data_IF_731620537418
#
_entry.id   IF_731620537418
#
_cell.length_a   1.000
_cell.length_b   1.000
_cell.length_c   1.000
_cell.angle_alpha   90.00
_cell.angle_beta   90.00
_cell.angle_gamma   90.00
#
_symmetry.space_group_name_H-M   'P 1'
#
loop_
_entity.id
_entity.type
_entity.pdbx_description
1 polymer ?
#
# COMPACT_ATOMS: atom_id res chain seq x y z
N UNK A 1 3.13 13.07 15.60
CA UNK A 1 3.05 12.82 13.90
C UNK A 1 4.26 11.20 13.75
N UNK A 2 4.89 11.09 14.53
CA UNK A 2 5.39 10.15 14.47
C UNK A 2 5.29 8.70 14.85
N UNK A 3 4.92 8.47 16.44
CA UNK A 3 4.31 7.64 16.96
C UNK A 3 2.71 7.06 17.03
N UNK A 4 2.22 7.89 16.49
CA UNK A 4 0.50 7.75 15.78
C UNK A 4 0.17 7.17 14.58
N UNK A 5 1.62 7.42 13.73
CA UNK A 5 1.25 6.59 12.25
C UNK A 5 2.07 5.26 12.48
N UNK A 6 3.17 5.19 13.44
CA UNK A 6 3.98 3.59 13.44
C UNK A 6 2.85 2.77 14.16
N UNK A 7 2.21 3.61 15.40
CA UNK A 7 0.75 2.46 15.79
C UNK A 7 -0.24 2.18 14.36
N UNK A 8 -0.14 3.16 13.67
CA UNK A 8 -1.69 2.97 12.99
C UNK A 8 -0.88 1.69 11.80
N UNK A 9 0.21 1.88 11.40
CA UNK A 9 0.89 0.95 10.76
C UNK A 9 0.95 -0.88 10.91
N UNK A 10 1.26 -0.92 12.37
CA UNK A 10 1.01 -1.95 12.69
C UNK A 10 0.22 -2.66 13.15
N UNK A 11 -1.09 -1.96 13.48
CA UNK A 11 -2.20 -2.02 13.55
C UNK A 11 -3.06 -2.59 11.97
N UNK A 12 -2.36 -1.93 11.09
CA UNK A 12 -2.85 -2.31 9.76
C UNK A 12 -2.43 -3.61 9.19
N UNK A 13 -1.19 -3.77 9.44
CA UNK A 13 -0.22 -5.02 9.56
C UNK A 13 -0.91 -6.15 10.13
N UNK A 14 -1.23 -6.05 11.31
CA UNK A 14 -2.20 -7.15 11.67
C UNK A 14 -3.85 -7.47 11.38
N UNK A 15 -4.17 -6.53 10.71
CA UNK A 15 -5.32 -6.31 10.20
C UNK A 15 -5.50 -7.35 8.90
N UNK A 16 -4.84 -6.92 8.03
CA UNK A 16 -3.96 -7.25 6.61
C UNK A 16 -3.77 -8.77 7.29
N UNK A 17 -2.82 -9.21 7.63
CA UNK A 17 -2.80 -10.60 7.73
C UNK A 17 -3.47 -11.09 8.47
N UNK A 18 -4.86 -11.32 9.31
CA UNK A 18 -5.77 -11.94 9.74
C UNK A 18 -6.85 -12.00 8.33
N UNK A 19 -7.20 -10.46 8.00
CA UNK A 19 -8.03 -10.87 6.74
C UNK A 19 -7.89 -11.91 5.49
N UNK A 20 -6.18 -11.69 5.17
CA UNK A 20 -5.48 -13.09 4.19
C UNK A 20 -6.02 -14.08 4.64
N UNK A 21 -6.19 -14.47 5.94
CA UNK A 21 -6.42 -15.78 6.55
C UNK A 21 -7.79 -16.05 6.11
N UNK A 22 -8.62 -14.73 7.08
CA UNK A 22 -9.96 -15.03 6.92
C UNK A 22 -10.67 -15.73 5.01
N UNK A 23 -9.88 -14.39 4.16
CA UNK A 23 -10.35 -14.58 2.82
C UNK A 23 -9.78 -15.80 2.03
N UNK A 24 -8.28 -16.37 2.49
CA UNK A 24 -8.26 -17.46 1.98
C UNK A 24 -8.62 -19.30 2.26
N UNK A 25 -9.50 -19.13 3.80
CA UNK A 25 -10.53 -20.07 4.44
C UNK A 25 -11.65 -19.80 3.67
N UNK A 26 -12.13 -18.26 3.21
CA UNK A 26 -13.45 -18.39 2.65
C UNK A 26 -13.33 -19.05 1.14
N UNK A 27 -12.49 -18.68 0.58
CA UNK A 27 -12.36 -19.47 -0.78
C UNK A 27 -12.02 -20.48 -1.12
N UNK A 28 -11.71 -21.70 0.19
CA UNK A 28 -11.87 -23.15 -0.02
C UNK A 28 -12.88 -23.54 0.85
N UNK A 29 -14.12 -22.67 0.57
CA UNK A 29 -15.51 -23.54 2.03
C UNK A 29 -15.35 -23.31 2.46
N UNK A 30 -14.67 -23.19 3.29
CA UNK A 30 -14.32 -23.07 5.07
C UNK A 30 -15.15 -22.39 6.08
N UNK A 31 -16.29 -22.37 6.84
CA UNK A 31 -16.36 -21.37 7.79
C UNK A 31 -14.87 -20.65 8.77
N UNK A 32 -14.60 -19.57 8.45
CA UNK A 32 -13.53 -19.11 9.51
C UNK A 32 -14.24 -18.08 10.55
N UNK A 33 -13.88 -18.82 11.75
CA UNK A 33 -14.43 -18.42 12.86
C UNK A 33 -12.83 -17.04 13.29
N UNK A 34 -13.49 -16.15 14.39
CA UNK A 34 -12.58 -14.80 14.31
C UNK A 34 -11.18 -15.47 15.64
N UNK A 35 -11.97 -16.61 16.56
CA UNK A 35 -10.66 -17.17 17.31
C UNK A 35 -10.03 -17.87 16.01
N UNK A 36 -10.12 -19.05 15.19
CA UNK A 36 -9.34 -19.91 14.67
C UNK A 36 -8.53 -19.19 13.99
N UNK A 37 -8.66 -17.62 13.46
CA UNK A 37 -8.16 -17.07 12.45
C UNK A 37 -6.99 -16.25 13.43
N UNK A 38 -7.11 -15.95 14.68
CA UNK A 38 -6.52 -15.20 15.75
C UNK A 38 -5.91 -15.71 15.89
N UNK A 39 -5.71 -17.46 16.74
CA UNK A 39 -5.05 -18.55 16.90
C UNK A 39 -4.16 -18.59 16.09
N UNK A 40 -4.25 -18.88 14.54
CA UNK A 40 -2.86 -18.93 13.96
C UNK A 40 -2.56 -18.05 13.28
N UNK A 41 -2.78 -16.67 13.31
CA UNK A 41 -2.18 -15.13 13.16
C UNK A 41 -1.39 -14.94 14.43
N UNK A 42 -1.78 -15.29 15.47
CA UNK A 42 -0.94 -14.84 16.98
C UNK A 42 0.48 -14.84 17.04
N UNK A 43 0.90 -16.20 16.48
CA UNK A 43 2.63 -16.81 16.45
C UNK A 43 3.09 -15.58 15.40
N UNK A 44 2.51 -15.43 14.31
CA UNK A 44 2.81 -14.67 13.49
C UNK A 44 3.11 -13.09 13.15
N UNK A 45 2.48 -12.56 14.13
CA UNK A 45 2.21 -11.15 14.59
C UNK A 45 3.58 -10.34 14.37
N UNK A 46 4.90 -10.72 14.87
CA UNK A 46 6.20 -10.37 15.21
C UNK A 46 6.10 -10.38 14.14
N UNK A 47 6.39 -11.66 13.07
CA UNK A 47 7.10 -11.57 12.28
C UNK A 47 6.57 -10.83 10.51
N UNK A 48 5.20 -10.93 10.88
CA UNK A 48 4.15 -9.54 9.88
C UNK A 48 4.51 -7.77 10.46
N UNK A 49 4.78 -7.96 11.50
CA UNK A 49 5.35 -6.63 12.07
C UNK A 49 7.16 -6.07 11.03
N UNK A 50 7.45 -7.20 11.73
CA UNK A 50 8.85 -7.13 11.03
C UNK A 50 9.02 -7.06 9.50
N UNK A 51 8.26 -7.54 9.12
CA UNK A 51 8.13 -8.03 7.36
C UNK A 51 7.38 -6.31 6.82
N UNK A 52 6.92 -6.08 7.40
CA UNK A 52 6.11 -4.82 7.25
C UNK A 52 7.25 -3.55 7.59
N UNK A 53 7.76 -3.51 8.48
CA UNK A 53 8.93 -2.34 8.78
C UNK A 53 10.21 -2.78 8.16
N UNK A 54 10.37 -3.92 7.35
CA UNK A 54 11.70 -4.14 6.72
C UNK A 54 11.17 -3.53 5.13
N UNK A 55 9.70 -3.93 4.79
CA UNK A 55 9.59 -3.61 3.40
C UNK A 55 9.42 -1.60 3.37
N UNK A 56 8.93 -1.15 4.77
CA UNK A 56 8.51 0.36 4.64
C UNK A 56 10.01 0.82 4.94
N UNK A 57 11.10 0.16 5.31
CA UNK A 57 12.13 0.67 5.77
C UNK A 57 13.52 1.01 3.87
N UNK A 58 12.37 -0.45 3.28
CA UNK A 58 13.52 -0.73 1.62
C UNK A 58 12.69 0.79 1.07
N UNK A 59 11.64 0.93 1.11
CA UNK A 59 10.96 2.18 0.73
C UNK A 59 11.27 3.61 1.04
N UNK A 60 11.45 3.82 2.72
CA UNK A 60 11.99 4.62 3.08
C UNK A 60 13.42 5.15 2.49
N UNK A 61 14.26 3.85 2.37
CA UNK A 61 15.42 4.32 1.68
C UNK A 61 15.97 4.42 0.45
N UNK A 62 14.98 3.77 -0.56
CA UNK A 62 15.08 4.79 -2.08
C UNK A 62 14.22 5.60 -2.19
N UNK A 63 13.54 5.67 -1.52
CA UNK A 63 13.08 7.29 -1.47
C UNK A 63 13.84 8.45 -1.15
N UNK A 64 14.48 8.46 -0.05
CA UNK A 64 15.82 9.30 0.41
C UNK A 64 16.83 9.41 -0.65
N UNK A 65 17.21 8.47 -1.23
CA UNK A 65 18.67 8.36 -2.51
C UNK A 65 17.30 9.04 -3.12
N UNK A 66 16.35 8.90 -3.98
CA UNK A 66 15.65 9.70 -4.85
C UNK A 66 15.68 11.34 -4.71
N UNK A 67 15.44 11.64 -3.49
CA UNK A 67 15.00 12.84 -2.96
C UNK A 67 16.26 13.62 -2.69
N UNK A 68 17.60 12.90 -2.25
CA UNK A 68 18.89 13.43 -1.90
C UNK A 68 19.47 14.03 -3.36
N UNK A 69 18.89 12.86 -4.64
CA UNK A 69 19.35 12.96 -5.82
C UNK A 69 18.80 13.83 -6.31
N UNK A 70 17.06 14.20 -5.91
CA UNK A 70 16.46 15.36 -6.74
C UNK A 70 16.77 16.95 -6.04
N UNK A 71 17.12 16.88 -5.01
CA UNK A 71 17.49 18.00 -4.07
C UNK A 71 19.10 18.43 -4.77
N UNK A 72 19.98 17.19 -4.87
CA UNK A 72 21.39 17.77 -5.42
C UNK A 72 21.27 18.78 -6.80
N UNK A 73 20.40 17.91 -7.82
CA UNK A 73 20.16 18.45 -9.47
C UNK A 73 19.99 19.63 -9.12
N UNK A 74 18.41 19.79 -7.99
CA UNK A 74 17.94 21.20 -7.94
C UNK A 74 18.59 22.19 -7.49
N UNK A 75 19.32 22.03 -6.75
CA UNK A 75 20.84 22.89 -6.19
C UNK A 75 21.64 23.02 -7.26
N UNK A 76 22.54 22.15 -8.26
CA UNK A 76 22.74 22.38 -9.47
C UNK A 76 22.47 23.30 -10.15
N UNK A 77 21.01 23.17 -10.16
CA UNK A 77 20.37 23.87 -11.10
C UNK A 77 19.99 25.52 -11.34
N UNK A 78 19.11 25.27 -10.07
CA UNK A 78 18.67 27.07 -9.26
C UNK A 78 20.15 27.40 -9.02
N UNK A 79 20.80 26.99 -8.51
CA UNK A 79 21.53 27.72 -6.92
C UNK A 79 22.33 28.82 -7.74
N UNK A 80 23.00 28.98 -8.97
CA UNK A 80 23.43 30.30 -9.84
C UNK A 80 22.48 31.14 -9.66
N UNK A 81 20.92 30.63 -10.05
CA UNK A 81 19.88 31.79 -9.97
C UNK A 81 19.24 32.11 -8.40
N UNK A 82 19.77 31.14 -7.30
CA UNK A 82 19.38 31.83 -6.13
C UNK A 82 20.35 32.40 -5.36
N UNK A 83 21.90 32.59 -5.99
CA UNK A 83 22.56 32.86 -5.35
C UNK A 83 22.98 34.34 -5.81
N UNK A 84 22.75 34.97 -7.13
CA UNK A 84 22.50 35.82 -7.96
C UNK A 84 21.77 36.54 -8.00
N UNK A 85 20.08 36.18 -7.89
CA UNK A 85 19.12 36.60 -8.29
C UNK A 85 18.71 36.12 -9.75
N UNK A 86 17.26 36.29 -10.35
CA UNK A 86 16.67 36.03 -11.35
C UNK A 86 17.25 36.97 -12.45
N UNK A 87 17.67 36.56 -13.65
CA UNK A 87 18.16 37.29 -14.82
C UNK A 87 16.62 37.51 -15.55
N UNK A 88 16.70 37.72 -17.03
CA UNK A 88 15.35 37.80 -18.07
C UNK A 88 15.82 36.29 -18.79
N UNK A 89 17.18 35.45 -18.46
CA UNK A 89 17.51 34.13 -19.09
C UNK A 89 17.43 33.07 -18.09
N UNK A 90 16.74 33.72 -16.89
CA UNK A 90 16.54 32.59 -15.51
C UNK A 90 15.50 31.82 -15.98
N UNK A 91 14.41 32.35 -16.55
CA UNK A 91 12.86 31.78 -17.28
C UNK A 91 13.36 30.14 -17.48
N UNK A 92 14.26 30.28 -18.64
CA UNK A 92 14.55 28.91 -18.84
C UNK A 92 15.30 28.21 -18.09
N UNK A 93 16.31 28.43 -17.05
CA UNK A 93 16.66 27.50 -16.18
C UNK A 93 15.69 27.11 -15.46
N UNK A 94 14.50 27.71 -15.05
CA UNK A 94 13.35 27.53 -14.19
C UNK A 94 12.67 26.22 -15.04
N UNK A 95 12.37 26.41 -16.30
CA UNK A 95 11.59 25.29 -17.10
C UNK A 95 12.31 24.32 -16.87
N UNK A 96 13.62 23.93 -16.91
CA UNK A 96 14.62 22.96 -17.41
C UNK A 96 14.65 22.38 -16.21
N UNK A 97 14.75 22.88 -14.93
CA UNK A 97 14.91 22.33 -13.77
C UNK A 97 13.14 21.82 -13.56
N UNK A 98 12.15 22.45 -13.53
CA UNK A 98 10.87 21.53 -13.28
C UNK A 98 10.71 20.53 -14.53
N UNK A 99 11.03 20.60 -15.29
CA UNK A 99 11.09 19.28 -16.16
C UNK A 99 11.75 18.06 -15.97
N UNK A 100 13.16 18.28 -14.98
CA UNK A 100 14.06 17.27 -14.76
C UNK A 100 13.63 17.04 -13.74
N UNK A 101 13.52 17.63 -12.72
CA UNK A 101 12.15 17.43 -11.11
C UNK A 101 11.40 16.73 -11.71
N UNK A 102 10.29 16.62 -12.14
CA UNK A 102 8.88 16.46 -12.78
C UNK A 102 9.46 14.88 -13.36
N UNK A 103 10.35 15.22 -14.22
CA UNK A 103 11.02 13.20 -14.74
C UNK A 103 11.44 12.57 -13.75
N UNK A 104 12.07 13.25 -12.50
CA UNK A 104 12.76 12.02 -11.52
C UNK A 104 11.76 12.26 -10.47
N UNK A 105 10.72 12.70 -10.38
CA UNK A 105 9.71 12.54 -9.59
C UNK A 105 8.92 11.19 -10.01
N UNK A 106 8.51 10.80 -11.50
CA UNK A 106 7.75 10.13 -12.57
C UNK A 106 8.40 8.80 -12.19
N UNK A 107 10.05 9.02 -12.45
CA UNK A 107 10.52 8.06 -12.37
C UNK A 107 10.76 7.08 -10.97
N UNK A 108 10.95 7.86 -9.60
CA UNK A 108 10.68 7.52 -8.53
C UNK A 108 9.00 6.66 -8.18
N UNK A 109 8.06 7.61 -8.81
CA UNK A 109 6.69 7.15 -8.76
C UNK A 109 6.98 5.74 -9.34
N UNK A 110 6.77 5.52 -10.34
CA UNK A 110 7.53 4.10 -11.21
C UNK A 110 8.36 3.38 -10.61
N UNK A 111 9.12 3.45 -10.05
CA UNK A 111 10.14 2.81 -9.24
C UNK A 111 9.40 1.95 -8.06
N UNK A 112 8.74 2.87 -7.15
CA UNK A 112 8.61 2.54 -6.14
C UNK A 112 7.11 1.46 -6.57
N UNK A 113 6.64 2.36 -6.97
CA UNK A 113 5.06 1.46 -7.40
C UNK A 113 5.31 -0.22 -8.10
N UNK A 114 6.76 -0.40 -8.87
CA UNK A 114 7.02 -1.59 -9.56
C UNK A 114 7.69 -2.34 -8.42
N UNK A 115 8.10 -1.98 -7.25
CA UNK A 115 8.47 -2.52 -6.16
C UNK A 115 7.50 -2.94 -4.95
N UNK A 116 6.58 -2.03 -4.94
CA UNK A 116 5.38 -2.44 -4.04
C UNK A 116 4.24 -3.94 -5.28
N UNK A 117 4.48 -3.96 -6.31
CA UNK A 117 4.02 -4.66 -6.99
C UNK A 117 4.72 -6.05 -6.43
N UNK A 118 5.92 -6.11 -7.27
CA UNK A 118 6.56 -7.02 -6.27
C UNK A 118 6.46 -7.59 -5.12
N UNK A 119 6.53 -7.06 -3.97
CA UNK A 119 5.82 -7.68 -2.78
C UNK A 119 5.26 -7.66 -1.95
N UNK A 120 3.95 -7.33 -3.19
CA UNK A 120 2.89 -7.40 -2.37
C UNK A 120 2.23 -8.63 -2.24
N UNK A 121 2.96 -9.40 -2.07
CA UNK A 121 2.49 -10.91 -2.01
C UNK A 121 3.38 -12.07 -0.55
N UNK A 122 3.90 -10.81 -0.20
CA UNK A 122 4.96 -11.28 0.87
C UNK A 122 4.20 -11.41 2.39
N UNK A 123 3.10 -10.62 2.70
CA UNK A 123 1.81 -10.87 3.66
C UNK A 123 1.47 -12.25 3.90
N UNK A 124 1.13 -12.21 2.16
CA UNK A 124 0.45 -13.43 2.31
C UNK A 124 1.38 -14.66 2.31
N UNK A 125 2.31 -14.90 1.60
CA UNK A 125 2.98 -15.74 1.72
C UNK A 125 3.85 -16.43 3.10
N UNK A 126 4.06 -14.91 3.81
CA UNK A 126 4.50 -15.31 5.35
C UNK A 126 3.37 -15.84 6.00
N UNK A 127 1.89 -15.80 5.90
CA UNK A 127 0.71 -15.89 6.73
C UNK A 127 1.06 -17.52 6.44
N UNK A 128 0.48 -17.85 5.13
CA UNK A 128 -0.22 -18.62 4.46
C UNK A 128 0.67 -20.08 3.98
N UNK A 129 1.79 -20.12 4.29
CA UNK A 129 3.33 -20.84 4.24
C UNK A 129 3.59 -21.15 5.13
N UNK A 130 3.53 -19.95 6.26
CA UNK A 130 3.84 -20.25 7.50
C UNK A 130 5.77 -20.51 7.25
N UNK A 131 6.00 -19.03 6.88
CA UNK A 131 7.58 -19.18 6.54
C UNK A 131 8.11 -18.00 7.09
N UNK A 132 9.56 -17.64 7.65
CA UNK A 132 10.32 -16.52 7.96
C UNK A 132 10.37 -15.00 6.68
N UNK A 133 10.57 -13.90 7.45
CA UNK A 133 10.16 -12.59 7.06
C UNK A 133 11.00 -13.08 5.45
N UNK A 134 12.48 -13.20 5.76
CA UNK A 134 12.97 -12.83 4.41
C UNK A 134 12.50 -13.64 3.27
N UNK A 135 12.28 -15.31 3.58
CA UNK A 135 11.92 -16.35 2.79
C UNK A 135 10.29 -15.69 1.98
N UNK A 136 9.65 -14.47 2.91
CA UNK A 136 8.47 -14.40 2.24
C UNK A 136 8.58 -13.16 1.23
N UNK A 137 9.20 -12.15 1.39
CA UNK A 137 9.72 -11.07 0.94
C UNK A 137 10.43 -12.22 -0.29
N UNK A 138 11.31 -13.13 -0.62
CA UNK A 138 12.18 -13.54 -1.50
C UNK A 138 11.04 -14.71 -1.81
N UNK A 139 9.64 -15.06 -1.76
CA UNK A 139 8.61 -15.66 -2.10
C UNK A 139 8.06 -15.33 -2.99
N UNK A 140 7.37 -13.92 -2.27
CA UNK A 140 6.86 -12.81 -3.56
C UNK A 140 7.92 -12.36 -4.73
N UNK A 141 9.50 -12.31 -4.50
CA UNK A 141 9.57 -11.77 -5.56
C UNK A 141 10.11 -12.74 -6.57
N UNK A 142 10.11 -14.39 -6.66
CA UNK A 142 9.81 -15.22 -7.44
C UNK A 142 8.62 -15.77 -7.89
N UNK A 143 7.23 -15.30 -7.38
CA UNK A 143 6.00 -15.62 -7.45
C UNK A 143 5.64 -14.62 -8.55
N UNK A 144 5.89 -13.44 -8.76
CA UNK A 144 5.78 -12.14 -9.18
C UNK A 144 6.69 -12.18 -10.58
N UNK A 145 7.49 -12.67 -10.46
CA UNK A 145 9.09 -12.74 -11.70
C UNK A 145 8.08 -13.18 -13.20
N UNK A 146 7.45 -14.14 -13.12
CA UNK A 146 6.82 -14.48 -14.45
C UNK A 146 5.28 -14.19 -15.39
N UNK A 147 5.00 -13.47 -13.58
CA UNK A 147 3.38 -12.55 -14.12
C UNK A 147 3.34 -10.94 -13.91
N UNK A 148 4.83 -10.23 -13.85
CA UNK A 148 4.77 -8.80 -13.37
C UNK A 148 3.34 -8.05 -14.24
N UNK A 149 3.55 -8.24 -15.29
CA UNK A 149 2.08 -7.24 -15.80
C UNK A 149 0.94 -7.64 -15.70
N UNK A 150 0.38 -8.68 -14.83
CA UNK A 150 -0.63 -8.92 -14.67
C UNK A 150 -0.57 -8.84 -13.36
N UNK A 151 0.38 -8.47 -12.30
CA UNK A 151 -0.03 -7.49 -10.92
C UNK A 151 0.03 -6.61 -10.86
N UNK A 152 0.25 -5.66 -11.71
CA UNK A 152 0.80 -4.28 -12.17
C UNK A 152 -0.76 -3.63 -12.38
N UNK A 153 -1.58 -4.83 -13.73
CA UNK A 153 -2.73 -4.45 -14.12
C UNK A 153 -3.27 -4.82 -12.74
N UNK A 154 -3.96 -5.82 -11.98
CA UNK A 154 -4.29 -6.30 -11.34
C UNK A 154 -4.34 -5.19 -10.04
N UNK A 155 -3.15 -4.82 -9.60
CA UNK A 155 -3.12 -3.44 -8.95
C UNK A 155 -3.64 -2.42 -8.96
N UNK A 156 -3.21 -2.34 -10.48
CA UNK A 156 -3.14 -0.53 -10.91
C UNK A 156 -5.30 -0.56 -10.78
N UNK A 157 -5.77 -1.46 -11.35
CA UNK A 157 -7.14 -1.36 -11.16
C UNK A 157 -7.67 -1.20 -10.33
N UNK A 158 -7.24 -2.38 -8.89
CA UNK A 158 -7.97 -1.79 -7.65
C UNK A 158 -7.22 -0.38 -6.70
N UNK A 159 -6.00 -0.40 -7.30
CA UNK A 159 -6.45 1.39 -7.12
C UNK A 159 -7.03 2.03 -7.42
N UNK A 160 -7.19 1.68 -9.04
CA UNK A 160 -8.15 3.00 -9.21
C UNK A 160 -9.47 2.51 -8.99
N UNK A 161 -10.28 1.72 -8.49
CA UNK A 161 -11.07 1.48 -8.22
C UNK A 161 -11.52 1.98 -6.66
N UNK A 162 -10.63 1.87 -5.80
CA UNK A 162 -10.66 2.19 -4.35
C UNK A 162 -10.47 3.77 -4.32
N UNK A 163 -9.74 4.63 -5.36
CA UNK A 163 -8.93 5.45 -5.21
C UNK A 163 -10.21 6.61 -5.45
N UNK A 164 -11.03 6.22 -6.45
CA UNK A 164 -12.39 6.96 -7.28
C UNK A 164 -13.62 6.50 -5.76
N UNK A 165 -13.70 5.21 -5.62
CA UNK A 165 -14.59 4.98 -4.57
C UNK A 165 -14.50 5.75 -3.57
N UNK A 166 -12.81 5.98 -2.80
CA UNK A 166 -12.59 7.12 -1.50
C UNK A 166 -12.84 7.92 -1.93
N UNK A 167 -12.85 9.00 -3.40
CA UNK A 167 -13.00 9.57 -3.68
C UNK A 167 -14.04 10.53 -3.89
N UNK A 168 -15.25 10.02 -4.12
CA UNK A 168 -16.47 10.03 -4.57
C UNK A 168 -17.38 10.12 -2.64
N UNK A 169 -16.87 8.95 -1.63
CA UNK A 169 -17.45 9.06 -0.09
C UNK A 169 -16.96 10.31 0.19
N UNK A 170 -15.66 10.47 0.74
CA UNK A 170 -14.87 11.35 0.89
C UNK A 170 -15.13 13.08 0.83
N UNK A 171 -15.44 13.54 -0.59
CA UNK A 171 -16.00 14.06 -1.03
C UNK A 171 -17.55 14.80 -0.52
N UNK A 172 -18.59 13.60 -0.75
CA UNK A 172 -19.43 13.70 -0.29
C UNK A 172 -19.95 14.11 1.66
N UNK A 173 -18.81 13.19 2.08
CA UNK A 173 -18.90 13.63 3.51
C UNK A 173 -18.24 15.02 3.85
N UNK A 174 -16.75 15.65 3.58
CA UNK A 174 -16.49 17.28 3.40
C UNK A 174 -17.49 17.94 2.81
N UNK A 175 -18.43 17.83 2.04
CA UNK A 175 -19.01 18.64 1.62
C UNK A 175 -20.38 19.09 2.84
N UNK A 176 -20.63 17.70 3.25
CA UNK A 176 -21.46 17.94 4.74
C UNK A 176 -20.96 18.59 5.68
N UNK A 177 -19.95 17.74 6.20
CA UNK A 177 -19.29 18.68 7.16
C UNK A 177 -18.73 19.98 7.30
N UNK A 178 -18.23 20.21 6.04
CA UNK A 178 -18.36 21.69 5.54
C UNK A 178 -19.59 22.62 5.99
N UNK A 179 -20.85 22.22 5.10
CA UNK A 179 -22.28 22.81 5.25
C UNK A 179 -21.96 22.92 7.13
N UNK A 180 -22.21 22.14 7.43
CA UNK A 180 -22.65 22.10 9.07
C UNK A 180 -21.39 23.01 10.02
N UNK A 181 -19.99 23.10 9.79
CA UNK A 181 -19.62 23.97 10.27
C UNK A 181 -19.96 25.73 10.03
N UNK A 182 -20.65 25.75 8.79
CA UNK A 182 -20.98 27.13 8.52
C UNK A 182 -22.49 27.47 9.14
N UNK A 183 -23.19 26.12 9.57
CA UNK A 183 -24.72 26.34 10.63
C UNK A 183 -24.49 26.24 11.51
N UNK A 184 -23.38 25.61 11.75
CA UNK A 184 -23.43 26.11 13.66
C UNK A 184 -22.03 26.00 14.18
N UNK A 185 -21.08 27.29 13.66
CA UNK A 185 -19.52 27.56 13.87
C UNK A 185 -19.11 27.22 15.67
N UNK A 186 -20.31 27.29 16.31
CA UNK A 186 -19.68 26.79 17.65
C UNK A 186 -19.33 25.12 18.10
N UNK A 187 -19.78 24.40 16.60
CA UNK A 187 -19.89 23.13 17.19
C UNK A 187 -18.61 23.01 16.05
N UNK A 188 -17.94 23.20 15.95
CA UNK A 188 -16.62 23.12 14.89
C UNK A 188 -15.74 21.99 15.36
N UNK A 189 -15.48 21.77 16.49
CA UNK A 189 -14.56 21.18 16.81
C UNK A 189 -15.15 20.09 17.15
N UNK A 190 -16.36 19.64 17.44
CA UNK A 190 -17.37 18.28 17.40
C UNK A 190 -17.45 17.74 16.02
N UNK A 191 -17.74 18.72 15.06
CA UNK A 191 -17.38 18.60 13.87
C UNK A 191 -16.41 17.90 13.23
N UNK A 192 -15.33 18.75 13.38
CA UNK A 192 -13.73 18.46 13.01
C UNK A 192 -13.72 16.52 13.60
N UNK A 193 -13.61 15.97 14.81
CA UNK A 193 -14.19 14.77 15.64
C UNK A 193 -14.64 13.90 14.98
N UNK A 194 -16.15 14.82 14.13
CA UNK A 194 -16.88 13.26 13.68
C UNK A 194 -16.75 13.14 12.78
N UNK A 195 -15.88 13.87 11.50
CA UNK A 195 -15.05 13.90 10.16
C UNK A 195 -14.29 12.78 10.39
N UNK A 196 -13.55 12.98 11.76
CA UNK A 196 -11.83 12.12 11.05
C UNK A 196 -12.56 11.09 11.58
N UNK A 197 -13.29 10.41 12.83
CA UNK A 197 -13.48 9.20 12.75
C UNK A 197 -14.48 8.68 11.42
N UNK A 198 -15.66 9.35 11.01
CA UNK A 198 -16.06 9.14 9.80
C UNK A 198 -15.08 8.69 8.76
N UNK A 199 -13.81 9.69 8.36
CA UNK A 199 -13.39 8.81 7.36
C UNK A 199 -12.25 8.24 7.89
N UNK A 200 -12.25 7.96 9.29
CA UNK A 200 -11.30 6.50 9.60
C UNK A 200 -11.96 5.45 9.43
N UNK A 201 -13.45 5.48 9.47
CA UNK A 201 -14.27 4.38 9.21
C UNK A 201 -14.56 3.97 7.50
N UNK A 202 -14.63 4.75 6.52
CA UNK A 202 -13.95 4.67 5.56
C UNK A 202 -12.90 3.81 5.00
N UNK A 203 -11.71 4.37 5.71
CA UNK A 203 -10.55 3.70 5.55
C UNK A 203 -10.75 2.40 5.62
N UNK A 204 -11.17 2.09 6.87
CA UNK A 204 -11.33 0.27 7.56
C UNK A 204 -12.25 -0.14 6.70
N UNK A 205 -13.30 0.41 6.11
CA UNK A 205 -13.73 -0.57 5.09
C UNK A 205 -13.28 -0.97 4.11
N UNK A 206 -12.25 -0.52 3.10
CA UNK A 206 -11.25 -0.91 2.51
C UNK A 206 -10.70 -1.50 2.61
N UNK A 207 -9.81 -1.68 3.87
CA UNK A 207 -8.60 -3.07 4.22
C UNK A 207 -9.45 -4.17 4.11
N UNK A 208 -10.42 -4.66 3.95
CA UNK A 208 -11.11 -6.11 3.30
C UNK A 208 -10.80 -6.19 1.80
N UNK A 209 -11.06 -5.29 0.78
CA UNK A 209 -10.81 -5.36 -0.58
C UNK A 209 -9.40 -5.60 -0.42
N UNK A 210 -8.46 -4.40 -0.25
CA UNK A 210 -7.53 -5.07 -0.80
C UNK A 210 -6.57 -6.13 0.04
N UNK A 211 -7.19 -6.03 1.08
CA UNK A 211 -6.44 -7.62 1.33
C UNK A 211 -7.34 -9.23 0.96
N UNK A 212 -8.25 -8.68 0.17
CA UNK A 212 -9.10 -9.99 -0.55
C UNK A 212 -8.11 -10.00 -2.05
N UNK A 213 -7.87 -9.39 -2.70
CA UNK A 213 -7.36 -8.71 -3.90
C UNK A 213 -5.77 -9.39 -4.01
N UNK A 214 -4.53 -8.87 -2.51
CA UNK A 214 -4.10 -9.81 -2.47
C UNK A 214 -3.50 -11.52 -1.82
N UNK A 215 -5.32 -11.63 -1.31
CA UNK A 215 -5.03 -13.22 -1.10
C UNK A 215 -5.63 -14.07 -2.58
N UNK A 216 -6.56 -13.82 -3.31
CA UNK A 216 -6.69 -13.85 -4.55
C UNK A 216 -6.06 -14.14 -5.26
N UNK A 217 -4.87 -12.83 -5.71
CA UNK A 217 -3.56 -13.23 -6.86
C UNK A 217 -3.11 -13.86 -6.23
N UNK A 218 -2.34 -14.11 -4.93
CA UNK A 218 -1.67 -15.18 -4.43
C UNK A 218 -2.00 -16.77 -4.98
N UNK A 219 -2.83 -16.78 -4.35
CA UNK A 219 -3.78 -18.29 -4.73
C UNK A 219 -3.63 -18.44 -6.58
N UNK A 220 -4.28 -17.35 -7.05
CA UNK A 220 -4.39 -17.74 -8.71
C UNK A 220 -2.78 -17.92 -8.85
N UNK A 221 -1.30 -17.18 -8.81
CA UNK A 221 -0.25 -17.09 -9.30
C UNK A 221 -0.01 -18.26 -8.36
N UNK A 222 -0.24 -19.34 -7.58
CA UNK A 222 0.38 -20.19 -6.78
C UNK A 222 -0.30 -21.30 -7.54
N UNK A 223 -1.47 -21.46 -8.47
CA UNK A 223 -2.34 -21.98 -8.63
C UNK A 223 -1.71 -22.38 -10.53
N UNK A 224 -1.13 -21.00 -10.90
CA UNK A 224 -0.47 -21.41 -12.31
C UNK A 224 0.87 -21.54 -12.32
N UNK A 225 1.74 -21.22 -10.98
CA UNK A 225 3.49 -21.28 -11.18
C UNK A 225 3.34 -22.58 -10.37
N UNK A 226 2.55 -23.53 -9.17
CA UNK A 226 3.06 -24.31 -8.94
C UNK A 226 1.99 -25.96 -9.04
N UNK A 227 1.09 -25.69 -9.88
CA UNK A 227 0.01 -26.51 -9.85
C UNK A 227 -0.60 -26.76 -8.91
N UNK A 228 -1.28 -26.22 -7.84
CA UNK A 228 -2.00 -26.38 -6.98
C UNK A 228 -2.96 -26.82 -6.87
N UNK A 229 -3.83 -26.23 -8.05
CA UNK A 229 -4.99 -27.38 -8.24
C UNK A 229 -4.69 -28.67 -8.47
N UNK A 230 -3.34 -29.08 -9.55
CA UNK A 230 -3.32 -30.80 -9.25
C UNK A 230 -3.32 -31.27 -7.74
N UNK A 231 -2.66 -30.58 -7.04
CA UNK A 231 -2.75 -31.00 -5.29
C UNK A 231 -4.13 -31.11 -4.69
N UNK A 232 -4.83 -30.21 -5.16
CA UNK A 232 -5.94 -29.85 -4.69
C UNK A 232 -7.13 -31.20 -5.40
N UNK A 233 -7.02 -31.55 -6.11
CA UNK A 233 -7.88 -32.26 -6.63
C UNK A 233 -7.14 -33.75 -6.55
N UNK A 234 -5.97 -34.13 -6.10
CA UNK A 234 -5.72 -35.08 -5.18
C UNK A 234 -6.63 -35.12 -4.26
N UNK A 235 -6.22 -34.52 -3.08
CA UNK A 235 -6.31 -34.18 -1.96
C UNK A 235 -7.70 -34.53 -2.03
N UNK A 236 -8.79 -34.05 -2.50
CA UNK A 236 -10.19 -34.42 -3.11
C UNK A 236 -10.60 -35.50 -3.64
N UNK A 237 -9.72 -36.17 -3.88
CA UNK A 237 -10.13 -37.81 -4.59
C UNK A 237 -10.63 -37.69 -5.79
N UNK A 238 -10.37 -36.42 -7.00
CA UNK A 238 -10.98 -36.28 -8.54
C UNK A 238 -9.82 -36.41 -9.24
#
# INVERSE_FOLDING_TARGET
LGVTGVLSMLATSIIIGLLIVTVSRTILGRKASLGDVWQRTRPRVWALIGQTLLIELILAVITAVFVAVAVGIGWALLGNVIANGASEDSAGTFVVAFLVLLALLIVLGLAVFALMCKLCLAPAALVLENIGVMEGISRSWTLTRGYFWRIVGIRLLSFIIVFFATQIVSQGVSIVMQGLVYAAPDMTLAILVASTLLSSLIQAAILPFDSAVVALMYTDLRMRSEGLDVELRHAAGV
#
